data_IF_597757221732
#
_entry.id   IF_597757221732
#
_cell.length_a   1.000
_cell.length_b   1.000
_cell.length_c   1.000
_cell.angle_alpha   90.00
_cell.angle_beta   90.00
_cell.angle_gamma   90.00
#
_symmetry.space_group_name_H-M   'P 1'
#
loop_
_entity.id
_entity.type
_entity.pdbx_description
1 polymer ?
#
# COMPACT_ATOMS: atom_id res chain seq x y z
N UNK A 1 -30.45 -64.46 -11.52
CA UNK A 1 -29.85 -63.54 -12.21
C UNK A 1 -28.95 -62.83 -11.77
N UNK A 2 -27.65 -63.23 -11.39
CA UNK A 2 -26.40 -62.02 -10.71
C UNK A 2 -25.92 -61.48 -11.63
N UNK A 3 -25.95 -59.78 -11.62
CA UNK A 3 -25.11 -59.01 -12.38
C UNK A 3 -24.41 -59.05 -11.91
N UNK A 4 -22.85 -59.10 -12.49
CA UNK A 4 -21.38 -58.71 -12.07
C UNK A 4 -21.16 -57.69 -12.18
N UNK A 5 -20.71 -56.42 -11.76
CA UNK A 5 -19.75 -55.49 -11.73
C UNK A 5 -19.17 -55.51 -12.88
N UNK A 6 -18.76 -54.10 -13.59
CA UNK A 6 -17.89 -54.01 -14.60
C UNK A 6 -16.99 -53.33 -14.38
N UNK A 7 -15.59 -53.68 -14.71
CA UNK A 7 -14.39 -53.13 -14.36
C UNK A 7 -14.14 -51.67 -14.23
N UNK A 8 -13.65 -51.22 -13.05
CA UNK A 8 -13.62 -49.87 -12.66
C UNK A 8 -12.18 -49.31 -13.51
N UNK A 9 -12.31 -48.47 -14.51
CA UNK A 9 -11.09 -47.70 -15.02
C UNK A 9 -10.66 -46.69 -13.99
N UNK A 10 -9.54 -46.62 -13.41
CA UNK A 10 -8.60 -45.76 -12.80
C UNK A 10 -8.37 -44.72 -14.01
N UNK A 11 -8.45 -43.28 -13.92
CA UNK A 11 -8.45 -42.29 -14.79
C UNK A 11 -6.89 -42.14 -14.70
N UNK A 12 -6.36 -41.83 -15.84
CA UNK A 12 -4.72 -41.56 -16.08
C UNK A 12 -4.07 -40.38 -15.54
N UNK A 13 -3.07 -40.87 -14.94
CA UNK A 13 -2.76 -39.80 -13.89
C UNK A 13 -2.42 -38.38 -15.38
N UNK A 14 -3.24 -37.10 -14.96
CA UNK A 14 -2.91 -36.02 -16.04
C UNK A 14 -1.68 -35.73 -16.08
N UNK A 15 -0.56 -35.79 -16.80
CA UNK A 15 0.78 -35.04 -16.80
C UNK A 15 1.07 -33.54 -16.60
N UNK A 16 1.53 -33.28 -15.31
CA UNK A 16 1.88 -31.82 -15.25
C UNK A 16 2.62 -30.91 -16.76
N UNK A 17 2.13 -29.63 -17.04
CA UNK A 17 2.86 -28.90 -18.04
C UNK A 17 4.17 -29.10 -18.13
N UNK A 18 5.18 -29.53 -18.94
CA UNK A 18 6.19 -29.50 -19.06
C UNK A 18 7.11 -28.31 -19.05
N UNK A 19 7.28 -27.22 -18.78
CA UNK A 19 7.19 -25.96 -18.37
C UNK A 19 8.98 -26.01 -18.86
N UNK A 20 9.07 -25.89 -20.25
CA UNK A 20 10.24 -25.89 -20.51
C UNK A 20 11.73 -24.94 -19.73
N UNK A 21 12.82 -25.28 -19.78
CA UNK A 21 13.59 -24.24 -19.11
C UNK A 21 13.73 -23.10 -19.58
N UNK A 22 13.63 -22.66 -20.55
CA UNK A 22 13.46 -21.37 -21.32
C UNK A 22 13.08 -20.29 -20.48
N UNK A 23 11.66 -20.82 -20.13
CA UNK A 23 10.84 -20.26 -19.62
C UNK A 23 10.80 -20.23 -17.99
N UNK A 24 11.32 -20.82 -17.48
CA UNK A 24 11.80 -20.84 -16.04
C UNK A 24 13.15 -19.99 -15.91
N UNK A 25 13.76 -20.05 -17.00
CA UNK A 25 14.96 -19.34 -17.31
C UNK A 25 14.29 -17.23 -17.49
N UNK A 26 13.27 -17.20 -18.21
CA UNK A 26 12.67 -16.00 -18.84
C UNK A 26 12.01 -15.59 -17.59
N UNK A 27 11.31 -16.36 -16.53
CA UNK A 27 10.48 -15.98 -15.36
C UNK A 27 11.54 -15.73 -13.84
N UNK A 28 12.43 -16.25 -14.27
CA UNK A 28 13.76 -15.85 -12.92
C UNK A 28 14.48 -14.46 -13.53
N UNK A 29 14.11 -14.13 -15.01
CA UNK A 29 14.77 -13.27 -15.61
C UNK A 29 14.13 -11.77 -15.46
N UNK A 30 12.57 -12.13 -15.20
CA UNK A 30 12.10 -11.02 -14.76
C UNK A 30 12.31 -10.17 -13.07
N UNK A 31 13.48 -9.98 -13.28
CA UNK A 31 14.28 -9.09 -11.97
C UNK A 31 13.80 -7.53 -12.05
N UNK A 32 12.74 -7.97 -12.88
CA UNK A 32 11.85 -5.87 -12.92
C UNK A 32 11.78 -5.83 -11.09
N UNK A 33 12.09 -4.88 -10.56
CA UNK A 33 11.43 -4.58 -9.20
C UNK A 33 10.61 -4.66 -9.00
N UNK A 34 9.96 -5.32 -7.59
CA UNK A 34 8.97 -5.91 -7.32
C UNK A 34 7.82 -4.80 -7.09
N UNK A 35 6.85 -5.22 -7.85
CA UNK A 35 5.56 -4.57 -7.97
C UNK A 35 5.29 -3.74 -6.44
N UNK A 36 5.26 -2.04 -6.59
CA UNK A 36 4.82 -1.65 -5.69
C UNK A 36 3.60 -1.78 -5.42
N UNK A 37 3.04 -2.09 -4.20
CA UNK A 37 2.19 -1.97 -3.41
C UNK A 37 1.50 -0.63 -2.85
N UNK A 38 -0.05 -0.63 -3.96
CA UNK A 38 -0.28 0.77 -3.91
C UNK A 38 -1.31 0.91 -2.67
N UNK A 39 -1.37 1.62 -2.42
CA UNK A 39 -2.38 2.40 -0.90
C UNK A 39 -2.53 3.65 -1.17
N UNK A 40 -3.94 4.02 -0.64
CA UNK A 40 -4.79 4.85 -0.70
C UNK A 40 -5.18 5.25 0.57
N UNK A 41 -5.01 6.61 1.08
CA UNK A 41 -5.23 6.88 2.17
C UNK A 41 -6.67 7.96 1.94
N UNK A 42 -7.43 8.33 2.82
CA UNK A 42 -8.68 9.24 2.43
C UNK A 42 -9.39 9.24 4.17
N UNK A 43 -9.49 10.53 4.38
CA UNK A 43 -10.22 11.06 5.50
C UNK A 43 -11.85 11.34 4.97
N UNK A 44 -12.71 10.44 5.56
CA UNK A 44 -14.06 10.59 4.61
C UNK A 44 -15.15 11.60 5.22
N UNK A 45 -14.86 12.28 6.40
CA UNK A 45 -15.35 13.75 6.98
C UNK A 45 -16.74 13.40 7.08
N UNK A 46 -16.81 12.28 8.09
CA UNK A 46 -18.34 11.57 8.62
C UNK A 46 -19.28 12.30 8.15
N UNK A 47 -20.31 11.50 8.09
CA UNK A 47 -21.82 11.68 7.83
C UNK A 47 -22.26 13.14 6.50
N UNK A 48 -21.09 14.05 6.30
CA UNK A 48 -21.39 15.33 5.31
C UNK A 48 -20.32 14.97 4.50
N UNK A 49 -19.77 14.48 4.27
CA UNK A 49 -18.39 14.54 3.49
C UNK A 49 -18.63 12.91 2.53
N UNK A 50 -17.30 11.94 2.61
CA UNK A 50 -17.82 11.03 1.64
C UNK A 50 -18.84 10.29 1.79
N UNK A 51 -19.58 9.73 0.99
CA UNK A 51 -20.45 8.56 1.12
C UNK A 51 -19.58 7.30 0.59
N UNK A 52 -20.70 6.10 0.42
CA UNK A 52 -20.22 5.00 -0.13
C UNK A 52 -19.91 4.90 -1.55
N UNK A 53 -20.63 5.52 -2.30
CA UNK A 53 -20.65 5.90 -3.32
C UNK A 53 -19.44 6.70 -4.37
N UNK A 54 -19.04 7.26 -3.32
CA UNK A 54 -17.73 7.86 -3.21
C UNK A 54 -16.39 7.48 -3.15
N UNK A 55 -16.29 6.11 -2.57
CA UNK A 55 -15.51 5.47 -2.35
C UNK A 55 -15.47 4.15 -2.88
N UNK A 56 -16.78 3.79 -3.72
CA UNK A 56 -16.16 3.07 -4.63
C UNK A 56 -15.75 2.99 -6.04
N UNK A 57 -16.34 4.55 -5.99
CA UNK A 57 -15.48 5.61 -7.29
C UNK A 57 -14.18 5.76 -6.84
N UNK A 58 -13.50 5.64 -5.82
CA UNK A 58 -11.93 5.96 -5.70
C UNK A 58 -11.50 4.32 -6.17
N UNK A 59 -12.22 3.70 -5.67
CA UNK A 59 -11.47 2.09 -5.58
C UNK A 59 -11.38 1.77 -7.06
N UNK A 60 -12.50 1.86 -7.90
CA UNK A 60 -12.66 1.97 -9.66
C UNK A 60 -11.88 2.26 -10.01
N UNK A 61 -11.17 3.70 -10.01
CA UNK A 61 -10.33 4.33 -10.51
C UNK A 61 -9.16 4.39 -10.18
N UNK A 62 -8.82 4.01 -8.23
CA UNK A 62 -7.45 3.84 -8.36
C UNK A 62 -7.05 2.60 -8.27
N UNK A 63 -7.99 1.50 -7.83
CA UNK A 63 -7.63 0.21 -8.23
C UNK A 63 -6.31 -0.45 -7.29
N UNK A 64 -6.78 0.36 -5.71
CA UNK A 64 -5.25 0.06 -4.67
C UNK A 64 -5.84 -1.33 -4.24
N UNK A 65 -4.47 -1.59 -4.06
CA UNK A 65 -3.86 -2.96 -3.05
C UNK A 65 -4.56 -2.91 -1.70
N UNK A 66 -4.63 -1.80 -1.02
CA UNK A 66 -4.91 -1.40 0.20
C UNK A 66 -5.92 0.31 0.62
N UNK A 67 -7.13 0.27 0.57
CA UNK A 67 -7.71 1.39 0.90
C UNK A 67 -7.62 1.43 2.29
N UNK A 68 -7.08 2.63 3.43
CA UNK A 68 -6.96 3.11 4.64
C UNK A 68 -8.21 4.44 4.59
N UNK A 69 -8.97 4.54 5.68
CA UNK A 69 -10.07 5.26 5.80
C UNK A 69 -10.27 6.09 7.25
N UNK A 70 -10.06 7.33 7.15
CA UNK A 70 -10.86 7.58 8.57
C UNK A 70 -11.80 8.54 8.70
N UNK A 71 -12.74 8.28 9.83
CA UNK A 71 -13.76 9.08 10.11
C UNK A 71 -14.68 8.26 9.40
N UNK A 72 -14.61 6.65 8.51
CA UNK A 72 -15.49 5.77 8.28
C UNK A 72 -16.51 5.67 9.23
N UNK A 73 -17.60 5.50 8.74
CA UNK A 73 -18.92 5.30 9.59
C UNK A 73 -19.22 3.87 9.28
N UNK A 74 -20.41 3.06 10.18
CA UNK A 74 -20.40 1.86 9.71
C UNK A 74 -22.01 1.63 8.66
N UNK A 75 -21.84 2.84 7.54
CA UNK A 75 -22.10 2.71 6.61
C UNK A 75 -21.69 1.96 5.65
N UNK A 76 -20.24 2.64 5.53
CA UNK A 76 -19.15 2.58 4.64
C UNK A 76 -19.18 0.60 4.50
N UNK A 77 -19.09 -0.28 5.70
CA UNK A 77 -19.00 -1.31 6.27
C UNK A 77 -19.55 -2.20 5.29
N UNK A 78 -20.73 -1.71 4.00
CA UNK A 78 -21.25 -2.30 3.19
C UNK A 78 -20.43 -2.05 1.86
N UNK A 79 -19.42 -1.30 1.51
CA UNK A 79 -18.78 -2.26 0.41
C UNK A 79 -18.10 -3.03 -0.09
N UNK A 80 -17.83 -4.16 0.99
CA UNK A 80 -17.93 -6.17 0.65
C UNK A 80 -18.84 -6.31 0.09
N UNK A 81 -20.05 -5.64 0.12
CA UNK A 81 -21.41 -5.80 -0.63
C UNK A 81 -21.54 -5.61 -1.93
N UNK A 82 -21.16 -4.43 -2.40
CA UNK A 82 -21.07 -3.36 -2.78
C UNK A 82 -20.23 -3.68 -4.09
N UNK A 83 -18.53 -4.01 -3.73
CA UNK A 83 -17.82 -4.02 -5.09
C UNK A 83 -16.80 -5.25 -4.33
N UNK A 84 -17.35 -6.24 -3.09
CA UNK A 84 -16.69 -7.42 -3.00
C UNK A 84 -15.71 -7.25 -2.38
N UNK A 85 -14.02 -7.70 -2.09
CA UNK A 85 -12.88 -7.90 -0.87
C UNK A 85 -12.93 -8.07 0.53
N UNK A 86 -12.67 -7.38 1.12
CA UNK A 86 -12.57 -7.30 2.58
C UNK A 86 -12.50 -6.28 3.50
N UNK A 87 -12.97 -6.21 4.47
CA UNK A 87 -13.54 -4.43 5.01
C UNK A 87 -13.30 -5.20 6.41
N UNK A 88 -12.43 -4.03 7.25
CA UNK A 88 -11.70 -4.33 8.41
C UNK A 88 -12.30 -2.87 9.69
N UNK A 89 -13.45 -2.92 10.15
CA UNK A 89 -13.77 -1.41 10.75
C UNK A 89 -13.14 -1.61 12.51
N UNK A 90 -12.36 -0.36 12.98
CA UNK A 90 -12.32 -0.16 14.10
C UNK A 90 -13.52 1.01 14.81
N UNK A 91 -13.92 1.29 15.18
CA UNK A 91 -14.84 2.25 15.46
C UNK A 91 -13.77 2.54 16.69
N UNK A 92 -14.23 4.36 16.98
CA UNK A 92 -13.82 4.86 17.90
C UNK A 92 -14.70 4.67 19.43
N UNK A 93 -14.29 4.56 20.42
CA UNK A 93 -14.69 3.89 21.44
C UNK A 93 -15.82 5.32 21.93
N UNK A 94 -17.35 5.00 21.57
CA UNK A 94 -18.46 5.94 22.45
C UNK A 94 -18.63 6.86 21.01
N UNK A 95 -18.28 6.54 19.60
CA UNK A 95 -18.13 7.31 18.28
C UNK A 95 -19.34 6.41 17.40
N UNK A 96 -19.52 7.39 16.53
CA UNK A 96 -20.09 6.42 15.30
C UNK A 96 -19.55 5.98 14.25
N UNK A 97 -18.39 6.69 14.01
CA UNK A 97 -17.26 6.82 13.32
C UNK A 97 -15.75 5.94 13.83
N UNK A 98 -15.00 5.63 13.05
CA UNK A 98 -13.70 5.29 13.22
C UNK A 98 -12.80 5.10 12.14
N UNK A 99 -11.75 4.11 11.76
CA UNK A 99 -10.90 3.75 11.27
C UNK A 99 -11.33 2.76 10.16
N UNK A 100 -11.05 2.51 8.91
CA UNK A 100 -11.57 1.37 8.10
C UNK A 100 -10.36 1.15 7.25
N UNK A 101 -10.01 -0.35 6.85
CA UNK A 101 -9.42 -0.80 6.15
C UNK A 101 -10.26 -1.65 4.77
N UNK A 102 -9.94 -0.73 3.61
CA UNK A 102 -10.28 -2.01 2.61
C UNK A 102 -9.32 -2.56 1.36
N UNK A 103 -9.87 -4.01 1.14
CA UNK A 103 -8.48 -5.02 0.41
C UNK A 103 -9.11 -5.80 -0.62
N UNK A 104 -9.02 -5.59 -2.00
CA UNK A 104 -9.33 -6.48 -2.94
C UNK A 104 -9.27 -7.56 -2.50
N UNK A 105 -7.78 -8.36 -2.23
CA UNK A 105 -7.69 -9.98 -1.41
C UNK A 105 -7.86 -10.04 0.05
N UNK A 106 -7.94 -10.94 0.77
CA UNK A 106 -8.09 -11.26 2.32
C UNK A 106 -6.69 -10.44 2.87
N UNK A 107 -7.02 -10.50 3.97
CA UNK A 107 -6.04 -9.94 4.70
C UNK A 107 -4.92 -10.93 5.22
N UNK A 108 -3.85 -10.72 4.82
CA UNK A 108 -2.80 -11.98 5.26
C UNK A 108 -2.75 -12.17 7.27
N UNK A 109 -3.12 -10.67 7.95
CA UNK A 109 -3.51 -11.13 9.27
C UNK A 109 -4.95 -10.61 9.67
N UNK A 110 -5.37 -10.48 10.68
CA UNK A 110 -6.47 -9.26 10.78
C UNK A 110 -6.15 -8.40 11.08
N UNK A 111 -6.26 -6.99 10.91
CA UNK A 111 -5.76 -5.76 11.19
C UNK A 111 -6.18 -5.79 12.70
N UNK A 112 -5.29 -5.48 13.55
CA UNK A 112 -5.14 -5.27 14.80
C UNK A 112 -5.64 -4.03 15.04
N UNK A 113 -6.53 -3.58 16.32
CA UNK A 113 -6.78 -1.76 17.05
C UNK A 113 -5.96 -1.91 18.21
N UNK A 114 -5.01 -0.72 18.31
CA UNK A 114 -4.30 -0.57 19.50
C UNK A 114 -4.70 0.83 19.78
N UNK A 115 -4.78 0.94 20.92
CA UNK A 115 -5.14 2.31 21.69
C UNK A 115 -4.24 3.26 21.64
N UNK A 116 -4.66 4.50 21.61
CA UNK A 116 -3.00 5.48 21.61
C UNK A 116 -3.52 6.00 22.47
N UNK A 117 -2.58 7.31 23.27
CA UNK A 117 -2.51 7.68 24.27
C UNK A 117 -3.16 8.95 23.97
N UNK A 118 -4.88 9.13 25.12
CA UNK A 118 -5.85 9.68 24.83
C UNK A 118 -5.61 11.60 25.68
N UNK A 119 -6.53 12.51 24.52
CA UNK A 119 -6.28 13.46 25.00
C UNK A 119 -7.91 13.40 26.17
N UNK A 120 -8.33 14.85 27.08
CA UNK A 120 -9.92 14.35 27.79
C UNK A 120 -10.85 14.39 26.93
N UNK A 121 -10.94 14.93 25.33
CA UNK A 121 -12.66 14.69 25.00
C UNK A 121 -12.40 13.33 24.17
N UNK A 122 -11.52 12.70 23.40
CA UNK A 122 -11.49 11.73 22.38
C UNK A 122 -10.37 10.66 22.43
N UNK A 123 -11.10 9.10 22.62
CA UNK A 123 -10.13 7.71 22.11
C UNK A 123 -9.60 8.12 21.06
N UNK A 124 -8.42 8.25 20.71
CA UNK A 124 -8.44 7.49 19.11
C UNK A 124 -7.02 6.36 19.65
N UNK A 125 -7.97 5.68 18.09
CA UNK A 125 -6.77 4.14 17.78
C UNK A 125 -6.60 4.21 16.84
N UNK A 126 -5.43 3.38 16.31
CA UNK A 126 -4.63 2.90 15.67
C UNK A 126 -5.30 1.91 14.90
N UNK A 127 -5.04 1.39 13.65
CA UNK A 127 -5.14 0.47 12.86
C UNK A 127 -3.95 -0.35 12.26
N UNK A 128 -3.53 -1.38 13.01
CA UNK A 128 -2.33 -1.94 12.12
C UNK A 128 -2.55 -3.14 11.55
N UNK A 129 -2.01 -3.51 10.35
CA UNK A 129 -1.77 -4.45 9.30
C UNK A 129 -0.81 -5.17 9.17
N UNK A 130 -0.24 -6.46 9.54
CA UNK A 130 0.83 -6.99 8.83
C UNK A 130 0.69 -7.47 7.68
N UNK A 131 1.44 -7.27 6.52
CA UNK A 131 1.14 -7.54 5.11
C UNK A 131 1.80 -9.08 4.70
N UNK A 132 3.01 -9.39 6.03
CA UNK A 132 4.19 -9.90 5.60
C UNK A 132 5.76 -9.41 5.43
N UNK A 133 5.40 -8.63 4.42
CA UNK A 133 6.86 -8.01 3.71
C UNK A 133 6.97 -6.59 4.64
N UNK A 134 6.09 -6.05 5.27
CA UNK A 134 5.71 -4.93 5.80
C UNK A 134 4.63 -4.79 6.95
N UNK A 135 4.79 -3.69 7.69
CA UNK A 135 3.83 -3.57 8.22
C UNK A 135 3.11 -2.06 7.88
N UNK A 136 1.53 -2.04 8.24
CA UNK A 136 0.95 -0.46 7.65
C UNK A 136 0.17 -0.22 8.80
N UNK A 137 0.12 1.14 8.61
CA UNK A 137 -0.81 1.38 10.20
C UNK A 137 -1.50 2.80 9.66
N UNK A 138 -2.46 2.77 9.80
CA UNK A 138 -3.98 3.87 9.48
C UNK A 138 -3.80 4.37 10.94
N UNK A 139 -4.03 5.56 10.55
CA UNK A 139 -4.25 6.76 11.88
C UNK A 139 -5.23 7.81 11.53
N UNK A 140 -6.01 8.24 12.59
CA UNK A 140 -6.71 9.55 12.57
C UNK A 140 -5.78 10.33 14.14
N UNK A 141 -4.75 10.91 13.92
CA UNK A 141 -4.29 11.76 15.28
C UNK A 141 -4.81 12.98 15.73
N UNK A 142 -4.53 13.20 16.98
CA UNK A 142 -5.78 14.09 17.47
C UNK A 142 -4.98 15.58 17.29
N UNK A 143 -5.87 16.65 17.10
CA UNK A 143 -5.72 18.01 16.74
C UNK A 143 -4.74 18.46 18.07
N UNK A 144 -4.38 18.45 19.34
CA UNK A 144 -3.29 18.70 19.88
C UNK A 144 -1.80 18.82 19.41
N UNK A 145 -1.28 19.48 19.05
CA UNK A 145 0.58 19.28 18.45
C UNK A 145 0.97 18.33 19.47
N UNK A 146 1.41 18.49 20.74
CA UNK A 146 1.94 17.56 21.63
C UNK A 146 1.23 16.49 21.64
N UNK A 147 0.35 16.32 21.72
CA UNK A 147 -0.99 14.94 21.86
C UNK A 147 -0.72 14.10 20.41
N UNK A 148 -0.61 14.65 19.12
CA UNK A 148 -0.30 13.74 18.00
C UNK A 148 0.68 13.81 17.64
N UNK A 149 2.17 14.19 18.34
CA UNK A 149 3.51 13.89 18.41
C UNK A 149 4.03 12.70 19.11
N UNK A 150 3.14 12.91 20.58
CA UNK A 150 3.34 11.43 21.08
C UNK A 150 2.87 9.96 21.06
N UNK A 151 1.33 10.33 20.18
CA UNK A 151 0.63 9.43 19.75
C UNK A 151 1.06 8.57 18.90
N UNK A 152 2.21 9.41 17.17
CA UNK A 152 2.89 9.10 16.59
C UNK A 152 4.04 8.30 16.88
N UNK A 153 4.87 8.26 18.10
CA UNK A 153 5.75 8.05 18.38
C UNK A 153 5.71 6.63 19.10
N UNK A 154 3.98 6.37 20.03
CA UNK A 154 3.66 5.22 20.41
C UNK A 154 2.96 4.47 19.33
N UNK A 155 2.72 4.79 18.39
CA UNK A 155 2.34 3.85 16.73
C UNK A 155 4.22 3.63 16.26
N UNK A 156 4.97 4.18 16.13
CA UNK A 156 6.11 3.42 15.34
C UNK A 156 7.14 2.65 16.14
N UNK A 157 7.08 3.10 17.85
CA UNK A 157 7.66 1.78 18.76
C UNK A 157 7.00 0.73 18.64
N UNK A 158 5.44 0.57 17.77
CA UNK A 158 5.01 -0.76 18.05
C UNK A 158 4.95 -1.60 16.86
N UNK A 159 5.88 -0.82 15.58
CA UNK A 159 5.46 -1.31 14.15
C UNK A 159 7.22 -2.20 13.38
N UNK A 160 7.18 -3.27 12.54
CA UNK A 160 7.92 -4.28 12.55
C UNK A 160 9.43 -3.24 11.72
N UNK A 161 10.49 -3.61 11.36
CA UNK A 161 11.69 -2.66 11.03
C UNK A 161 11.36 -2.18 9.36
N UNK A 162 10.41 -2.75 8.82
CA UNK A 162 9.93 -2.18 7.66
C UNK A 162 8.20 -1.71 7.46
N UNK A 163 7.86 -0.75 7.92
CA UNK A 163 6.75 -0.24 7.90
C UNK A 163 6.47 0.97 7.72
N UNK A 164 4.68 1.49 7.25
CA UNK A 164 4.33 2.88 6.48
C UNK A 164 3.55 3.16 7.62
N UNK A 165 3.51 4.29 8.46
CA UNK A 165 1.96 4.98 8.85
C UNK A 165 1.66 6.08 8.06
N UNK A 166 -0.21 6.09 7.34
CA UNK A 166 -0.96 6.99 7.00
C UNK A 166 -1.91 7.39 7.30
N UNK A 167 -2.60 8.33 7.11
CA UNK A 167 -3.77 8.93 7.33
C UNK A 167 -3.49 10.64 8.07
N UNK A 168 -4.97 10.80 8.54
CA UNK A 168 -4.61 12.05 8.51
C UNK A 168 -3.85 12.43 9.84
N UNK A 169 -2.60 13.05 10.22
CA UNK A 169 -1.88 13.19 11.36
C UNK A 169 -2.23 14.76 12.31
N UNK A 170 -3.17 15.60 11.76
CA UNK A 170 -3.55 16.60 12.31
C UNK A 170 -1.89 17.80 12.69
N UNK A 171 -1.37 17.38 11.82
CA UNK A 171 0.18 17.80 12.72
C UNK A 171 0.51 18.97 11.37
N UNK A 172 0.49 20.13 12.02
CA UNK A 172 0.89 21.29 11.13
C UNK A 172 2.47 21.41 11.71
N UNK A 173 3.28 21.43 10.39
CA UNK A 173 4.71 21.49 10.22
C UNK A 173 5.11 19.94 10.18
N UNK A 174 6.97 19.76 10.25
CA UNK A 174 7.35 18.27 10.45
C UNK A 174 6.52 17.19 11.16
N UNK A 175 6.35 16.33 10.77
CA UNK A 175 6.45 14.98 11.17
C UNK A 175 7.35 14.21 11.37
N UNK A 176 8.37 14.94 12.12
CA UNK A 176 9.55 14.21 12.38
C UNK A 176 10.04 12.54 13.37
N UNK A 177 10.19 11.80 13.34
CA UNK A 177 9.96 10.32 14.18
C UNK A 177 11.29 9.96 13.21
N UNK A 178 12.47 9.17 14.53
CA UNK A 178 13.70 8.48 14.20
C UNK A 178 13.38 7.33 13.07
N UNK A 179 14.06 7.12 12.44
CA UNK A 179 14.06 6.14 11.59
C UNK A 179 12.83 6.23 10.45
N UNK A 180 11.96 7.00 10.63
CA UNK A 180 10.98 7.43 9.42
C UNK A 180 11.03 8.41 8.37
N UNK A 181 10.43 8.62 7.15
CA UNK A 181 11.08 9.59 6.55
C UNK A 181 9.36 9.96 5.76
N UNK A 182 9.60 11.20 5.71
CA UNK A 182 7.78 11.48 5.03
C UNK A 182 8.34 11.53 3.65
N UNK A 183 7.39 10.46 3.16
CA UNK A 183 7.56 9.85 1.35
C UNK A 183 6.23 10.18 1.01
N UNK A 184 5.26 10.91 1.38
CA UNK A 184 3.53 11.13 0.77
C UNK A 184 4.12 12.66 0.61
N UNK A 185 3.13 13.06 -0.58
CA UNK A 185 3.04 13.95 -1.51
C UNK A 185 2.98 15.25 -0.27
N UNK A 186 4.07 16.11 -1.06
CA UNK A 186 4.04 17.34 -0.23
C UNK A 186 2.90 18.38 -1.05
N UNK A 187 1.67 17.81 -1.54
CA UNK A 187 0.86 19.05 -2.01
C UNK A 187 -0.03 19.08 -0.76
N UNK A 188 -1.15 19.81 -0.38
CA UNK A 188 -2.12 20.35 0.40
C UNK A 188 -3.00 19.50 -0.18
N UNK A 189 -3.48 18.66 1.31
CA UNK A 189 -4.65 17.92 1.29
C UNK A 189 -6.30 18.15 1.96
N UNK A 190 -6.01 18.92 2.97
CA UNK A 190 -6.87 20.07 3.88
C UNK A 190 -7.03 21.14 3.40
N UNK A 191 -8.12 21.54 3.07
CA UNK A 191 -8.79 23.06 3.09
C UNK A 191 -9.38 23.52 4.10
N UNK A 192 -8.66 23.90 5.32
CA UNK A 192 -9.55 24.94 6.30
C UNK A 192 -9.92 26.06 6.17
N UNK A 193 -11.42 25.97 5.89
CA UNK A 193 -12.69 26.78 6.03
C UNK A 193 -11.98 27.31 4.52
N UNK A 194 -12.23 26.60 3.45
CA UNK A 194 -11.49 26.79 1.76
C UNK A 194 -10.09 27.84 1.91
N UNK A 195 -10.14 28.38 2.89
CA UNK A 195 -9.21 29.58 2.19
C UNK A 195 -7.40 29.05 3.13
N UNK A 196 -7.32 28.11 4.09
CA UNK A 196 -6.16 27.70 4.16
C UNK A 196 -5.37 26.44 3.51
N UNK A 197 -4.71 26.35 3.19
CA UNK A 197 -4.13 24.84 2.37
C UNK A 197 -3.72 24.64 3.34
N UNK A 198 -3.66 23.66 4.16
CA UNK A 198 -2.71 22.43 5.23
C UNK A 198 -2.81 20.93 4.57
N UNK A 199 -1.22 20.54 5.07
CA UNK A 199 -0.86 19.36 4.20
C UNK A 199 -0.90 18.44 5.88
N UNK A 200 -2.29 17.94 5.90
CA UNK A 200 -2.20 16.84 6.84
C UNK A 200 -2.63 15.59 6.86
N UNK A 201 -2.80 14.95 6.13
CA UNK A 201 -2.71 13.67 5.35
C UNK A 201 -1.00 13.41 4.95
N UNK A 202 -0.62 12.10 5.58
CA UNK A 202 0.65 12.12 5.06
C UNK A 202 1.05 10.23 5.08
N UNK A 203 2.11 10.53 4.94
CA UNK A 203 2.89 8.81 4.69
C UNK A 203 4.24 9.04 5.50
N UNK A 204 4.65 8.47 6.63
CA UNK A 204 5.56 7.87 6.73
C UNK A 204 5.88 6.73 6.81
N UNK A 205 6.96 6.68 6.15
CA UNK A 205 8.12 4.94 5.80
C UNK A 205 9.21 4.92 6.77
N UNK A 206 9.95 3.67 6.86
CA UNK A 206 10.65 2.80 7.10
C UNK A 206 10.84 1.97 6.12
N UNK A 207 12.30 1.79 6.07
CA UNK A 207 13.13 0.31 4.97
C UNK A 207 12.11 0.11 4.04
N UNK A 208 11.28 1.49 3.29
CA UNK A 208 10.68 1.02 2.55
C UNK A 208 11.06 2.07 1.34
N UNK A 209 10.97 1.97 -0.14
CA UNK A 209 11.15 2.95 -0.91
C UNK A 209 9.49 3.24 -1.44
N UNK A 210 9.23 4.75 -1.64
CA UNK A 210 8.47 5.07 -2.08
C UNK A 210 8.55 5.11 -3.78
N UNK A 211 7.84 4.68 -4.85
CA UNK A 211 7.70 4.91 -6.25
C UNK A 211 7.22 5.72 -6.47
N UNK A 212 6.35 6.36 -5.84
CA UNK A 212 5.39 7.10 -6.19
C UNK A 212 4.41 7.39 -5.35
N UNK A 213 4.16 9.15 -5.65
CA UNK A 213 3.15 9.36 -4.21
C UNK A 213 2.20 10.46 -5.23
N UNK A 214 0.85 10.77 -5.13
CA UNK A 214 0.05 12.12 -5.56
C UNK A 214 -0.92 12.50 -4.61
N UNK A 215 -1.77 13.47 -4.73
CA UNK A 215 -2.94 13.78 -3.85
C UNK A 215 -3.88 13.50 -4.67
N UNK A 216 -4.82 13.18 -4.86
CA UNK A 216 -5.74 13.28 -5.57
C UNK A 216 -6.82 13.85 -5.88
N UNK A 217 -7.91 14.14 -6.61
CA UNK A 217 -8.48 15.20 -6.66
C UNK A 217 -9.75 15.03 -5.67
N UNK A 218 -10.10 16.34 -5.40
CA UNK A 218 -10.88 16.25 -4.05
C UNK A 218 -12.36 15.79 -4.25
N UNK A 219 -13.07 14.96 -3.44
CA UNK A 219 -14.68 14.86 -3.20
C UNK A 219 -14.92 15.16 -2.47
N UNK A 220 -16.21 14.73 -2.27
CA UNK A 220 -17.12 15.83 -1.20
C UNK A 220 -16.36 15.75 0.20
N UNK A 221 -15.41 15.60 0.73
CA UNK A 221 -14.39 15.44 2.17
C UNK A 221 -13.30 16.88 1.67
N UNK A 222 -13.36 17.18 3.08
CA UNK A 222 -13.07 18.21 2.94
C UNK A 222 -10.66 18.25 2.65
N UNK A 223 -11.00 16.70 3.17
CA UNK A 223 -9.58 16.03 2.56
C UNK A 223 -9.54 15.48 1.15
N UNK A 224 -8.26 15.50 0.93
CA UNK A 224 -8.30 14.82 -0.48
C UNK A 224 -7.27 13.97 -0.36
N UNK A 225 -7.70 12.46 -1.31
CA UNK A 225 -7.43 11.40 -0.91
C UNK A 225 -5.62 11.63 -1.26
N UNK A 226 -4.89 10.76 -0.60
CA UNK A 226 -3.02 10.17 -1.23
C UNK A 226 -3.17 8.77 -0.94
N UNK A 227 -2.25 8.93 -2.94
CA UNK A 227 -2.03 7.46 -3.27
C UNK A 227 -0.10 7.60 -2.87
N UNK A 228 0.26 6.52 -2.36
CA UNK A 228 1.50 5.61 -2.27
C UNK A 228 1.72 4.67 -2.96
N UNK A 229 2.94 4.64 -3.34
CA UNK A 229 3.62 3.16 -4.18
C UNK A 229 4.48 2.68 -3.48
N UNK A 230 4.59 2.22 -2.48
CA UNK A 230 5.90 1.41 -1.45
C UNK A 230 5.94 -0.06 -1.89
N UNK A 231 7.57 -0.34 -1.70
CA UNK A 231 8.08 -1.36 -1.93
C UNK A 231 9.02 -1.77 -0.30
N UNK A 232 9.51 -2.80 -0.17
CA UNK A 232 10.66 -2.51 0.77
C UNK A 232 12.10 -2.26 -0.01
N UNK A 233 12.64 -2.02 0.95
CA UNK A 233 14.14 -1.45 0.25
C UNK A 233 14.95 -2.96 0.49
N UNK A 234 15.71 -2.98 -0.48
CA UNK A 234 16.51 -4.00 -1.20
C UNK A 234 17.37 -4.47 0.46
N UNK A 235 17.38 -5.48 0.82
CA UNK A 235 18.71 -6.11 1.88
C UNK A 235 19.72 -5.29 1.57
N UNK A 236 20.20 -4.42 2.81
CA UNK A 236 21.66 -3.77 2.69
C UNK A 236 22.95 -4.92 2.88
N UNK A 237 23.30 -5.69 1.74
CA UNK A 237 24.33 -6.70 1.91
C UNK A 237 23.95 -8.20 0.76
N UNK A 238 22.61 -7.87 -0.06
CA UNK A 238 22.56 -8.49 -1.35
C UNK A 238 23.53 -8.01 -2.30
N UNK A 239 24.70 -8.70 -2.87
CA UNK A 239 25.19 -8.52 -3.69
C UNK A 239 24.08 -7.70 -4.79
N UNK A 240 24.28 -6.71 -5.38
CA UNK A 240 23.91 -6.68 -7.03
C UNK A 240 24.85 -7.59 -7.84
N UNK A 241 24.06 -9.14 -7.72
CA UNK A 241 24.56 -10.27 -8.46
C UNK A 241 25.81 -9.97 -9.52
N UNK A 242 26.37 -10.56 -9.32
CA UNK A 242 27.21 -10.95 -10.68
C UNK A 242 26.79 -10.99 -11.71
N UNK A 243 25.39 -11.21 -11.91
CA UNK A 243 24.42 -11.23 -13.38
C UNK A 243 23.99 -9.91 -13.20
N UNK A 244 23.82 -9.06 -12.43
CA UNK A 244 23.53 -7.65 -13.05
C UNK A 244 24.59 -6.69 -14.26
N UNK A 245 26.32 -7.27 -13.22
CA UNK A 245 27.26 -6.86 -13.88
C UNK A 245 27.45 -7.41 -15.02
N UNK A 246 27.62 -8.64 -15.15
CA UNK A 246 27.33 -10.17 -16.35
C UNK A 246 26.35 -9.58 -17.55
N UNK A 247 25.15 -9.29 -17.10
CA UNK A 247 24.14 -8.35 -17.94
C UNK A 247 24.77 -7.06 -18.68
N UNK A 248 25.27 -6.01 -17.84
CA UNK A 248 25.66 -4.81 -18.14
C UNK A 248 27.03 -4.84 -18.87
N UNK A 249 28.03 -5.72 -18.88
CA UNK A 249 29.06 -6.31 -19.48
C UNK A 249 28.45 -6.14 -20.79
N UNK A 250 27.85 -7.62 -20.93
CA UNK A 250 27.12 -7.87 -22.02
C UNK A 250 26.43 -7.16 -22.84
N UNK A 251 25.59 -5.79 -22.27
CA UNK A 251 25.28 -5.21 -23.38
C UNK A 251 26.21 -4.16 -23.63
N UNK A 252 26.82 -3.38 -22.94
CA UNK A 252 28.24 -3.01 -23.19
C UNK A 252 29.27 -3.61 -24.44
N UNK A 253 29.42 -5.00 -24.41
CA UNK A 253 29.95 -6.07 -25.64
C UNK A 253 29.43 -5.93 -26.77
N UNK A 254 27.76 -5.94 -26.59
CA UNK A 254 26.88 -6.04 -27.78
C UNK A 254 26.42 -4.69 -28.46
N UNK A 255 26.98 -3.68 -27.73
CA UNK A 255 26.84 -1.80 -28.40
C UNK A 255 28.00 -1.79 -29.03
N UNK A 256 29.05 -2.32 -28.17
CA UNK A 256 30.46 -2.24 -28.60
C UNK A 256 30.63 -3.19 -29.97
N UNK A 257 30.03 -4.30 -30.22
CA UNK A 257 29.82 -5.25 -31.80
C UNK A 257 29.59 -4.24 -32.94
N UNK A 258 27.55 -3.53 -32.20
CA UNK A 258 27.14 -3.21 -33.49
C UNK A 258 27.93 -1.50 -33.66
N UNK A 259 28.98 -0.79 -32.76
CA UNK A 259 29.35 -0.25 -33.63
C UNK A 259 31.01 -0.18 -34.32
N UNK A 260 30.99 -1.50 -34.36
CA UNK A 260 32.45 -1.91 -35.24
C UNK A 260 31.86 -2.50 -36.77
N UNK A 261 30.58 -2.79 -36.55
CA UNK A 261 29.68 -3.44 -37.90
C UNK A 261 29.56 -2.18 -38.72
N UNK A 262 29.57 -0.97 -37.77
CA UNK A 262 28.92 0.53 -38.89
C UNK A 262 30.26 0.99 -39.40
N UNK A 263 31.61 0.61 -39.11
CA UNK A 263 32.62 0.96 -39.94
C UNK A 263 33.14 0.27 -40.56
N UNK A 264 32.73 -0.74 -41.12
CA UNK A 264 33.23 -1.26 -42.65
C UNK A 264 32.50 -0.74 -43.64
N UNK A 265 32.84 0.29 -44.18
CA UNK A 265 32.41 0.88 -45.74
C UNK A 265 32.97 0.65 -46.63
N UNK A 266 32.41 1.31 -47.83
CA UNK A 266 32.77 0.43 -48.55
C UNK A 266 33.90 1.18 -49.56
N UNK A 267 34.53 0.52 -50.29
CA UNK A 267 35.33 0.57 -52.01
C UNK A 267 35.38 -0.35 -52.80
N UNK A 268 34.38 -0.92 -53.34
CA UNK A 268 34.00 -1.44 -54.55
C UNK A 268 32.92 -1.86 -55.26
#
# INVERSE_FOLDING_TARGET
MHHAPGPITNPEPTEAPDIAPSDLLKAALNDGPAPAFKIVSWNLLRRVGAAIEDVIALIEQESPDLLLMQEATRAIGFLKERVGGHYAWAPLPGRIHGLAMWSPTPFPTPPRTVSLPSGAVVHRVCQVLDLGTFGVANVHLSHGQMLNRRQLRRIVAGLPPRAAVLGDYNIVGPALVPGFRDVGPRRPTHAMIEVLPLRLDRCLARGLVCRDSAVLPRGPSDHRPIVVHLSPEPEAGQPRTLRGMAAAAERLRRAGARARIGLRDPER
#
